data_IF_392360489353
#
_entry.id   IF_392360489353
#
_cell.length_a   1.000
_cell.length_b   1.000
_cell.length_c   1.000
_cell.angle_alpha   90.00
_cell.angle_beta   90.00
_cell.angle_gamma   90.00
#
_symmetry.space_group_name_H-M   'P 1'
#
loop_
_entity.id
_entity.type
_entity.pdbx_description
1 polymer ?
#
# COMPACT_ATOMS: atom_id res chain seq x y z
N UNK A 1 -19.09 2.73 68.69
CA UNK A 1 -18.88 3.25 69.95
C UNK A 1 -17.55 2.97 70.04
N UNK A 2 -16.31 3.57 69.85
CA UNK A 2 -14.76 3.16 70.37
C UNK A 2 -14.77 1.96 69.51
N UNK A 3 -12.69 2.23 68.91
CA UNK A 3 -11.67 3.06 69.46
C UNK A 3 -10.71 2.16 68.87
N UNK A 4 -9.39 2.96 67.91
CA UNK A 4 -8.08 2.82 68.74
C UNK A 4 -7.29 3.04 67.26
N UNK A 5 -6.68 3.92 66.89
CA UNK A 5 -5.86 4.87 67.05
C UNK A 5 -4.23 4.19 66.34
N UNK A 6 -3.80 5.05 65.06
CA UNK A 6 -3.16 6.29 65.17
C UNK A 6 -1.61 5.59 65.71
N UNK A 7 -0.81 5.87 65.25
CA UNK A 7 0.14 7.37 64.90
C UNK A 7 1.23 7.38 64.44
N UNK A 8 1.21 8.09 62.83
CA UNK A 8 2.00 9.32 62.44
C UNK A 8 3.79 9.11 62.18
N UNK A 9 3.69 9.40 61.15
CA UNK A 9 4.10 10.91 60.79
C UNK A 9 3.95 11.31 58.91
N UNK A 10 3.23 12.36 58.77
CA UNK A 10 3.78 12.74 57.39
C UNK A 10 4.99 14.01 56.93
N UNK A 11 5.20 14.35 55.95
CA UNK A 11 4.29 15.47 55.59
C UNK A 11 4.45 14.99 53.51
N UNK A 12 3.22 15.08 52.91
CA UNK A 12 2.92 15.80 52.08
C UNK A 12 3.77 16.20 50.70
N UNK A 13 3.96 15.76 49.32
CA UNK A 13 2.94 16.29 48.30
C UNK A 13 3.32 15.61 47.27
N UNK A 14 2.77 15.68 45.63
CA UNK A 14 1.38 15.27 45.59
C UNK A 14 1.39 14.69 44.31
N UNK A 15 -0.34 13.16 44.21
CA UNK A 15 -0.53 13.06 43.36
C UNK A 15 -0.07 14.11 42.06
N UNK A 16 0.47 13.64 41.20
CA UNK A 16 0.90 13.73 39.76
C UNK A 16 -0.23 14.06 39.18
N UNK A 17 -0.53 14.79 38.55
CA UNK A 17 -1.41 15.77 37.22
C UNK A 17 -1.78 14.41 36.30
N UNK A 18 -3.04 14.59 36.00
CA UNK A 18 -3.56 14.05 35.09
C UNK A 18 -3.59 15.02 33.50
N UNK A 19 -2.55 15.14 32.83
CA UNK A 19 -2.09 16.03 31.80
C UNK A 19 -3.14 15.51 30.72
N UNK A 20 -4.43 16.38 30.84
CA UNK A 20 -5.33 16.55 29.62
C UNK A 20 -4.77 16.68 28.79
N UNK A 21 -4.27 15.71 27.83
CA UNK A 21 -4.47 15.95 26.55
C UNK A 21 -5.41 16.42 25.66
N UNK A 22 -6.14 17.41 25.88
CA UNK A 22 -7.42 17.35 25.26
C UNK A 22 -6.91 18.21 24.01
N UNK A 23 -7.54 17.50 23.12
CA UNK A 23 -6.90 18.28 21.19
C UNK A 23 -8.83 18.65 20.97
N UNK A 24 -8.53 19.92 20.28
CA UNK A 24 -9.38 20.28 19.33
C UNK A 24 -8.62 20.39 18.02
N UNK A 25 -9.66 19.65 17.14
CA UNK A 25 -8.21 19.48 15.47
C UNK A 25 -9.07 20.22 14.95
N UNK A 26 -8.31 21.50 14.42
CA UNK A 26 -8.79 22.45 13.27
C UNK A 26 -9.21 21.59 12.14
N UNK A 27 -8.05 20.29 11.64
CA UNK A 27 -8.05 20.43 10.11
C UNK A 27 -7.87 18.78 10.36
N UNK A 28 -8.78 18.19 9.76
CA UNK A 28 -8.49 16.31 9.57
C UNK A 28 -9.02 15.89 8.11
N UNK A 29 -7.90 15.32 7.93
CA UNK A 29 -7.78 14.86 6.04
C UNK A 29 -8.49 13.69 6.19
N UNK A 30 -9.16 13.21 5.24
CA UNK A 30 -9.87 11.82 4.65
C UNK A 30 -9.26 10.94 3.52
N UNK A 31 -8.92 10.07 3.56
CA UNK A 31 -7.94 9.33 2.76
C UNK A 31 -8.76 8.24 2.03
N UNK A 32 -8.70 8.18 0.58
CA UNK A 32 -9.07 6.88 -0.06
C UNK A 32 -8.65 5.55 -0.60
N UNK A 33 -7.87 5.54 0.42
CA UNK A 33 -7.16 4.61 0.62
C UNK A 33 -6.71 3.90 1.86
N UNK A 34 -7.17 5.04 3.18
CA UNK A 34 -6.62 4.44 4.53
C UNK A 34 -5.61 4.35 4.45
N UNK A 35 -4.59 5.46 5.60
CA UNK A 35 -3.52 5.74 6.12
C UNK A 35 -4.14 4.47 7.15
N UNK A 36 -2.99 3.05 7.27
CA UNK A 36 -2.38 2.22 8.23
C UNK A 36 -2.82 2.38 9.48
N UNK A 37 -2.51 3.54 9.95
CA UNK A 37 -2.06 3.81 11.14
C UNK A 37 -2.87 5.71 11.34
N UNK A 38 -2.93 6.05 12.37
CA UNK A 38 -3.05 7.57 13.21
C UNK A 38 -1.90 7.99 12.95
N UNK A 39 -1.88 9.35 12.82
CA UNK A 39 -0.05 10.30 12.68
C UNK A 39 -0.67 11.21 12.68
N UNK A 40 -0.06 12.36 13.84
CA UNK A 40 0.14 13.52 14.06
C UNK A 40 1.40 14.23 13.61
N UNK A 41 1.23 15.07 13.42
CA UNK A 41 2.23 16.55 13.13
C UNK A 41 3.68 16.31 14.14
N UNK A 42 4.56 16.52 13.73
CA UNK A 42 5.69 16.84 14.68
C UNK A 42 5.84 18.14 15.32
N UNK A 43 5.10 19.02 14.15
CA UNK A 43 5.38 20.75 14.41
C UNK A 43 4.50 20.84 15.08
N UNK A 44 2.66 20.16 15.12
CA UNK A 44 1.71 20.27 15.66
C UNK A 44 2.34 19.83 17.52
N UNK A 45 2.94 18.37 17.44
CA UNK A 45 3.08 17.99 18.82
C UNK A 45 3.59 19.01 19.59
N UNK A 46 5.18 19.73 19.15
CA UNK A 46 5.85 20.54 19.65
C UNK A 46 5.03 21.93 19.76
N UNK A 47 4.63 22.26 19.03
CA UNK A 47 4.08 23.54 19.42
C UNK A 47 2.33 23.49 20.47
N UNK A 48 1.50 22.15 20.77
CA UNK A 48 0.76 22.00 21.62
C UNK A 48 1.53 21.27 22.75
N UNK A 49 2.80 21.26 23.31
CA UNK A 49 3.62 20.74 24.00
C UNK A 49 2.50 19.34 24.45
N UNK A 50 2.20 18.75 23.43
CA UNK A 50 1.91 16.91 23.57
C UNK A 50 2.91 16.18 24.35
N UNK A 51 2.51 14.97 25.04
CA UNK A 51 3.44 14.41 25.38
C UNK A 51 3.54 13.15 24.59
N UNK A 52 5.10 12.71 24.52
CA UNK A 52 4.76 12.23 23.79
C UNK A 52 6.25 10.63 24.16
N UNK A 53 5.75 9.11 24.28
CA UNK A 53 6.63 8.15 24.66
C UNK A 53 7.11 7.73 23.39
N UNK A 54 7.88 7.31 23.77
CA UNK A 54 8.88 6.45 23.05
C UNK A 54 8.49 4.75 22.14
N UNK A 55 8.36 4.68 21.36
CA UNK A 55 7.79 3.49 20.68
C UNK A 55 8.82 2.36 19.94
N UNK A 56 8.40 1.16 19.49
CA UNK A 56 9.01 0.44 18.33
C UNK A 56 9.13 1.31 17.16
N UNK A 57 10.36 1.48 16.62
CA UNK A 57 11.14 2.12 15.50
C UNK A 57 10.16 1.45 14.41
N UNK A 58 9.02 2.23 14.12
CA UNK A 58 8.81 2.33 12.54
C UNK A 58 8.70 2.85 11.42
N UNK A 59 9.56 2.49 10.38
CA UNK A 59 9.16 3.58 8.84
C UNK A 59 7.75 3.60 8.38
N UNK A 60 7.91 4.07 8.00
CA UNK A 60 6.50 4.98 7.54
C UNK A 60 6.44 5.34 5.82
N UNK A 61 6.46 4.78 4.92
CA UNK A 61 6.14 4.90 3.41
C UNK A 61 4.98 5.88 2.91
N UNK A 62 5.21 7.01 2.82
CA UNK A 62 4.60 8.37 2.60
C UNK A 62 3.76 8.13 0.76
N UNK A 63 2.70 8.69 0.80
CA UNK A 63 2.19 8.30 -0.68
C UNK A 63 2.97 8.72 -2.11
N UNK A 64 4.44 10.02 -1.52
CA UNK A 64 5.31 10.30 -2.64
C UNK A 64 6.49 9.74 -2.66
N UNK A 65 6.39 8.51 -2.14
CA UNK A 65 7.28 6.90 -2.29
C UNK A 65 8.62 7.26 -0.49
N UNK A 66 8.14 8.31 -0.14
CA UNK A 66 9.61 8.89 0.77
C UNK A 66 9.11 7.80 2.07
N UNK A 67 10.35 7.49 2.29
CA UNK A 67 10.49 7.04 3.48
C UNK A 67 10.66 8.01 4.89
N UNK A 68 9.67 7.73 5.97
CA UNK A 68 9.72 8.73 7.26
C UNK A 68 9.78 7.37 8.34
N UNK A 69 10.89 7.78 9.10
CA UNK A 69 11.25 6.21 10.04
C UNK A 69 10.57 7.25 11.31
N UNK A 70 10.12 6.89 12.54
CA UNK A 70 9.18 7.13 13.79
C UNK A 70 9.06 6.24 14.75
N UNK A 71 9.22 6.73 15.58
CA UNK A 71 9.47 5.94 17.21
C UNK A 71 9.09 6.35 18.12
N UNK A 72 8.19 7.31 17.62
CA UNK A 72 7.36 8.26 18.91
C UNK A 72 6.03 8.32 18.76
N UNK A 73 5.11 7.90 20.00
CA UNK A 73 3.58 8.31 19.66
C UNK A 73 3.23 9.12 20.83
N UNK A 74 1.85 9.64 20.81
CA UNK A 74 1.35 10.57 21.59
C UNK A 74 -0.28 9.54 21.29
N UNK A 75 -0.15 9.47 22.96
CA UNK A 75 -1.90 8.99 23.10
C UNK A 75 -2.66 9.82 23.74
N UNK A 76 -4.02 10.34 22.47
CA UNK A 76 -4.74 11.78 22.76
C UNK A 76 -5.48 10.76 23.58
N UNK A 77 -5.70 11.47 24.90
CA UNK A 77 -6.78 11.77 25.74
C UNK A 77 -7.80 12.19 25.59
N UNK A 78 -7.98 12.82 25.21
CA UNK A 78 -9.50 13.54 24.68
C UNK A 78 -9.66 13.81 23.07
N UNK A 79 -10.16 13.66 22.23
CA UNK A 79 -10.20 14.27 20.58
C UNK A 79 -11.37 14.62 20.78
N UNK A 80 -12.09 16.03 20.26
CA UNK A 80 -13.05 16.46 20.12
C UNK A 80 -13.19 16.64 18.36
N UNK A 81 -14.37 16.26 17.54
CA UNK A 81 -14.55 16.56 16.27
C UNK A 81 -16.04 17.06 16.34
N UNK A 82 -16.41 18.11 16.68
CA UNK A 82 -17.68 19.07 16.72
C UNK A 82 -18.35 18.43 17.89
N UNK A 83 -19.31 17.37 17.81
CA UNK A 83 -19.63 16.94 19.01
C UNK A 83 -19.54 15.38 19.60
N UNK A 84 -18.38 15.18 18.24
CA UNK A 84 -17.76 13.88 19.01
C UNK A 84 -16.92 13.86 19.66
N UNK A 85 -16.67 12.95 20.73
CA UNK A 85 -15.52 13.04 21.85
C UNK A 85 -15.52 11.41 22.07
N UNK A 86 -13.87 11.67 22.00
CA UNK A 86 -13.56 10.29 21.94
C UNK A 86 -11.55 10.57 23.07
N UNK A 87 -11.49 9.18 23.41
CA UNK A 87 -10.55 8.82 24.04
C UNK A 87 -9.49 7.62 23.72
N UNK A 88 -8.60 7.64 24.23
CA UNK A 88 -7.77 6.67 23.84
C UNK A 88 -6.56 6.06 22.38
N UNK A 89 -6.94 7.44 21.91
CA UNK A 89 -6.48 7.71 20.14
C UNK A 89 -4.74 7.23 20.39
N UNK A 90 -4.10 6.24 19.99
CA UNK A 90 -2.74 6.43 19.73
C UNK A 90 -2.45 6.90 18.56
N UNK A 91 -1.35 8.00 18.34
CA UNK A 91 -1.23 8.84 17.03
C UNK A 91 0.28 8.69 16.69
N UNK A 92 0.99 8.40 15.81
CA UNK A 92 2.33 8.46 15.67
C UNK A 92 2.96 9.36 15.43
N UNK A 93 3.62 9.93 15.74
CA UNK A 93 4.38 11.22 15.58
C UNK A 93 5.51 11.16 14.12
N UNK A 94 4.77 11.83 13.10
CA UNK A 94 5.42 11.90 11.39
C UNK A 94 5.80 13.26 11.00
N UNK A 95 7.03 13.82 10.64
CA UNK A 95 6.45 15.04 10.31
C UNK A 95 5.43 15.32 8.64
N UNK A 96 4.25 15.42 8.95
CA UNK A 96 3.44 15.72 7.95
C UNK A 96 3.88 17.07 7.29
N UNK A 97 3.27 17.55 6.21
CA UNK A 97 3.68 19.16 5.58
C UNK A 97 2.66 19.42 5.94
N UNK A 98 1.19 19.81 5.72
CA UNK A 98 0.36 20.57 5.61
C UNK A 98 -0.98 19.74 6.61
N UNK A 99 -1.13 18.81 6.75
CA UNK A 99 -1.93 18.55 7.92
C UNK A 99 -1.81 18.23 9.67
N UNK A 100 -2.26 18.62 10.22
CA UNK A 100 -2.18 17.82 11.99
C UNK A 100 -2.00 16.92 12.26
N UNK A 101 -3.13 16.27 11.58
CA UNK A 101 -3.24 14.92 12.68
C UNK A 101 -4.21 14.16 11.17
N UNK A 102 -3.82 12.96 10.57
CA UNK A 102 -4.65 11.97 9.76
C UNK A 102 -5.15 11.14 10.49
N UNK A 103 -6.13 10.57 10.96
CA UNK A 103 -7.50 9.36 11.26
C UNK A 103 -6.91 8.41 10.18
N UNK A 104 -6.49 7.04 10.77
CA UNK A 104 -6.12 6.13 9.83
C UNK A 104 -7.47 5.04 10.55
N UNK A 105 -6.76 3.93 9.36
CA UNK A 105 -7.77 2.49 9.77
C UNK A 105 -7.89 2.34 11.28
N UNK A 106 -7.01 2.52 12.23
CA UNK A 106 -7.47 2.03 13.58
C UNK A 106 -8.82 2.40 13.76
N UNK A 107 -8.91 4.36 13.72
CA UNK A 107 -10.10 5.04 13.79
C UNK A 107 -11.40 4.98 12.72
N UNK A 108 -11.10 4.74 11.56
CA UNK A 108 -12.38 4.01 10.83
C UNK A 108 -12.52 3.23 10.67
N UNK A 109 -12.15 1.91 11.42
CA UNK A 109 -12.67 0.77 11.67
C UNK A 109 -13.54 1.14 12.83
N UNK A 110 -13.20 1.35 14.23
CA UNK A 110 -14.12 1.68 15.03
C UNK A 110 -14.84 2.53 14.78
N UNK A 111 -15.14 3.82 13.91
CA UNK A 111 -16.21 4.65 13.83
C UNK A 111 -16.94 4.31 12.37
N UNK A 112 -16.21 3.92 11.86
CA UNK A 112 -17.04 2.74 10.57
C UNK A 112 -17.71 3.63 9.94
N UNK A 113 -17.34 5.21 9.71
CA UNK A 113 -18.33 6.13 8.56
C UNK A 113 -18.63 5.95 7.43
N UNK A 114 -20.16 6.19 7.49
CA UNK A 114 -20.49 6.34 5.81
C UNK A 114 -19.90 7.89 5.35
N UNK A 115 -19.36 7.71 4.06
CA UNK A 115 -18.50 8.59 3.99
C UNK A 115 -19.13 9.71 2.24
N UNK A 116 -19.66 10.71 2.40
CA UNK A 116 -20.09 11.38 1.10
C UNK A 116 -19.35 11.86 0.51
N UNK A 117 -18.40 11.30 -0.26
CA UNK A 117 -17.75 11.94 -0.99
C UNK A 117 -17.46 13.42 -2.05
N UNK A 118 -18.69 13.39 -2.58
CA UNK A 118 -19.12 14.47 -3.17
C UNK A 118 -19.75 15.72 -2.83
N UNK A 119 -20.02 15.87 -1.24
CA UNK A 119 -20.43 16.58 0.02
C UNK A 119 -19.37 16.75 0.37
N UNK A 120 -18.45 15.90 0.47
CA UNK A 120 -17.31 16.12 1.78
C UNK A 120 -17.84 15.89 3.08
N UNK A 121 -18.96 14.91 3.58
CA UNK A 121 -18.95 15.37 4.69
C UNK A 121 -19.16 13.09 5.17
N UNK A 122 -19.04 13.24 6.26
CA UNK A 122 -18.89 11.88 7.10
C UNK A 122 -19.70 11.51 8.19
N UNK A 123 -20.52 10.67 8.10
CA UNK A 123 -21.13 10.08 8.96
C UNK A 123 -21.51 9.27 9.49
N UNK A 124 -21.49 8.69 10.65
CA UNK A 124 -20.99 7.67 11.93
C UNK A 124 -22.21 7.91 13.26
N UNK A 125 -22.26 6.34 13.73
CA UNK A 125 -23.18 6.37 14.85
C UNK A 125 -21.62 6.52 16.01
N UNK A 126 -22.62 7.38 17.45
CA UNK A 126 -21.72 6.98 18.38
C UNK A 126 -22.55 7.07 19.44
N UNK A 127 -22.95 6.27 19.99
CA UNK A 127 -23.93 5.50 21.09
C UNK A 127 -25.28 6.07 19.91
N UNK A 128 -25.84 6.71 20.74
CA UNK A 128 -27.42 6.64 19.99
C UNK A 128 -27.49 8.05 18.91
N UNK A 129 -26.43 8.56 18.98
CA UNK A 129 -26.11 9.75 18.21
C UNK A 129 -26.01 9.71 16.56
N UNK A 130 -25.92 10.37 15.77
CA UNK A 130 -25.55 10.70 15.00
C UNK A 130 -24.62 11.52 14.47
N UNK A 131 -23.19 11.34 14.31
CA UNK A 131 -22.55 12.04 14.29
C UNK A 131 -21.41 13.01 12.56
N UNK A 132 -22.14 13.93 12.31
CA UNK A 132 -22.16 14.34 10.89
C UNK A 132 -20.89 15.37 10.85
N UNK A 133 -19.87 15.21 9.91
CA UNK A 133 -18.67 16.54 10.32
C UNK A 133 -18.50 16.68 8.84
N UNK A 134 -18.54 17.92 8.16
CA UNK A 134 -18.14 18.27 7.24
C UNK A 134 -16.61 18.83 7.30
N UNK A 135 -16.17 17.56 6.36
CA UNK A 135 -14.64 18.57 5.90
C UNK A 135 -14.47 19.86 5.32
N UNK A 136 -14.21 21.04 5.83
CA UNK A 136 -13.97 22.33 5.21
C UNK A 136 -12.61 22.00 4.69
N UNK A 137 -12.35 22.47 3.27
CA UNK A 137 -11.04 22.56 2.31
C UNK A 137 -10.70 24.30 2.56
N UNK A 138 -11.34 24.96 3.44
CA UNK A 138 -11.10 26.58 3.08
C UNK A 138 -9.78 27.29 4.29
N UNK A 139 -8.68 26.42 4.34
CA UNK A 139 -7.90 26.57 5.63
C UNK A 139 -6.62 27.53 3.88
N UNK A 140 -6.74 28.73 3.36
CA UNK A 140 -5.71 29.00 2.42
C UNK A 140 -4.53 29.09 3.16
N UNK A 141 -3.38 28.32 2.34
CA UNK A 141 -1.95 27.98 2.70
C UNK A 141 -1.78 29.70 2.17
N UNK A 142 -1.23 30.43 3.03
CA UNK A 142 -0.26 31.27 2.71
C UNK A 142 0.86 30.80 2.30
N UNK A 143 0.88 31.51 0.93
CA UNK A 143 1.37 31.30 -0.33
C UNK A 143 1.25 30.19 -1.23
N UNK A 144 1.12 30.04 -2.38
CA UNK A 144 0.44 29.27 -3.52
C UNK A 144 1.41 29.19 -3.96
N UNK A 145 1.53 27.20 -3.78
CA UNK A 145 2.43 26.46 -4.15
C UNK A 145 1.36 26.00 -5.50
N UNK A 146 1.61 25.86 -6.72
CA UNK A 146 0.95 25.72 -8.36
C UNK A 146 1.49 24.01 -8.30
N UNK A 147 0.34 23.35 -8.05
CA UNK A 147 0.58 22.61 -8.85
C UNK A 147 -1.09 21.34 -8.18
N UNK A 148 -1.12 21.10 -10.03
CA UNK A 148 -2.28 20.20 -10.36
C UNK A 148 -2.27 18.84 -9.61
N UNK A 149 -1.53 18.60 -8.35
CA UNK A 149 -1.39 17.02 -7.87
C UNK A 149 -2.13 16.44 -6.82
N UNK A 150 -3.14 16.10 -6.86
CA UNK A 150 -3.38 14.56 -6.56
C UNK A 150 -3.09 14.35 -5.25
N UNK A 151 -4.49 13.39 -4.76
CA UNK A 151 -4.29 12.79 -3.13
C UNK A 151 -3.52 12.00 -2.53
N UNK A 152 -2.72 12.40 -1.96
CA UNK A 152 -1.42 11.49 -1.31
C UNK A 152 -2.15 10.81 -0.07
N UNK A 153 -1.93 9.28 -1.09
CA UNK A 153 -2.03 7.88 -0.26
C UNK A 153 -1.02 7.70 0.52
N UNK A 154 -0.79 7.53 1.92
CA UNK A 154 0.40 6.87 2.63
C UNK A 154 -0.23 5.35 3.17
N UNK A 155 0.85 4.70 1.95
CA UNK A 155 0.46 2.89 2.03
C UNK A 155 1.82 2.64 3.01
N UNK A 156 1.59 2.67 4.33
CA UNK A 156 2.46 1.73 5.40
C UNK A 156 2.68 0.37 5.13
N UNK A 157 3.72 0.61 4.08
CA UNK A 157 4.87 -0.93 4.30
C UNK A 157 5.02 -1.04 5.46
N UNK A 158 4.40 -1.75 6.29
CA UNK A 158 4.98 -2.40 7.24
C UNK A 158 6.74 -2.54 6.72
N UNK A 159 7.46 -2.11 7.01
CA UNK A 159 8.99 -2.60 7.10
C UNK A 159 8.63 -3.78 8.25
N UNK A 160 8.31 -4.92 7.55
CA UNK A 160 9.00 -5.77 8.06
C UNK A 160 10.71 -5.48 7.75
N UNK A 161 11.35 -5.02 8.93
CA UNK A 161 12.88 -5.30 9.36
C UNK A 161 12.47 -6.11 9.00
N UNK A 162 13.34 -6.35 7.51
CA UNK A 162 14.26 -7.42 7.30
C UNK A 162 15.57 -7.26 7.97
N UNK A 163 15.53 -6.78 9.29
CA UNK A 163 16.49 -6.98 10.57
C UNK A 163 15.55 -8.63 11.00
N UNK A 164 15.84 -9.43 10.30
CA UNK A 164 15.45 -11.25 10.34
C UNK A 164 14.41 -11.06 11.38
N UNK A 165 12.57 -10.98 10.42
CA UNK A 165 12.04 -11.50 11.03
C UNK A 165 12.23 -12.91 11.40
N UNK A 166 13.16 -13.46 12.44
CA UNK A 166 13.27 -14.58 13.06
C UNK A 166 12.52 -15.51 12.75
N UNK A 167 11.89 -15.83 11.10
CA UNK A 167 11.65 -16.76 10.16
C UNK A 167 12.32 -17.87 11.39
N UNK A 168 11.31 -18.75 11.93
CA UNK A 168 11.21 -20.31 12.64
C UNK A 168 12.82 -20.72 12.24
N UNK A 169 13.49 -21.02 13.02
CA UNK A 169 15.43 -21.93 12.68
C UNK A 169 14.84 -22.72 11.27
N UNK A 170 13.69 -23.35 11.33
CA UNK A 170 13.30 -24.63 10.36
C UNK A 170 13.51 -23.62 9.14
N UNK A 171 12.26 -22.69 8.89
CA UNK A 171 11.75 -21.83 7.87
C UNK A 171 12.86 -20.88 7.02
N UNK A 172 13.93 -20.55 7.99
CA UNK A 172 14.99 -19.86 7.52
C UNK A 172 16.25 -20.73 6.96
N UNK A 173 16.53 -22.12 7.99
CA UNK A 173 17.27 -23.23 7.31
C UNK A 173 16.47 -23.61 5.81
N UNK A 174 14.94 -23.97 5.42
CA UNK A 174 14.75 -24.08 4.27
C UNK A 174 14.83 -23.28 2.86
N UNK A 175 14.92 -21.70 3.43
CA UNK A 175 15.05 -20.51 2.37
C UNK A 175 16.50 -20.56 2.51
N UNK A 176 17.17 -20.74 3.17
CA UNK A 176 18.64 -21.21 2.69
C UNK A 176 19.10 -22.58 1.66
N UNK A 177 18.16 -23.56 1.85
CA UNK A 177 18.51 -24.93 1.47
C UNK A 177 18.14 -24.54 -0.14
N UNK A 178 17.16 -23.94 -0.17
CA UNK A 178 16.45 -23.48 -1.44
C UNK A 178 16.50 -22.23 -2.30
N UNK A 179 17.40 -21.55 -1.93
CA UNK A 179 17.80 -19.88 -2.12
C UNK A 179 17.86 -19.97 -3.63
N UNK A 180 18.23 -20.76 -4.56
CA UNK A 180 18.30 -20.92 -5.80
C UNK A 180 16.63 -21.27 -6.30
N UNK A 181 15.95 -21.10 -5.99
CA UNK A 181 14.24 -22.08 -6.17
C UNK A 181 13.68 -19.90 -6.20
N UNK A 182 14.22 -19.79 -5.25
CA UNK A 182 13.15 -18.28 -4.85
C UNK A 182 14.36 -16.98 -5.24
N UNK A 183 14.90 -16.65 -6.58
CA UNK A 183 15.55 -15.33 -6.76
C UNK A 183 15.01 -14.44 -6.35
N UNK A 184 15.45 -13.44 -6.25
CA UNK A 184 14.77 -11.55 -6.46
C UNK A 184 14.59 -11.47 -7.91
N UNK A 185 15.29 -12.00 -8.87
CA UNK A 185 14.90 -11.57 -10.41
C UNK A 185 15.19 -12.80 -10.96
N UNK A 186 14.69 -12.98 -11.99
CA UNK A 186 14.26 -14.28 -12.97
C UNK A 186 15.59 -14.34 -13.92
N UNK A 187 16.71 -15.80 -13.82
CA UNK A 187 17.66 -15.58 -14.93
C UNK A 187 17.73 -15.68 -15.83
N UNK A 188 18.64 -14.51 -16.53
CA UNK A 188 18.72 -14.56 -17.97
C UNK A 188 19.20 -15.46 -18.96
N UNK A 189 18.19 -16.70 -18.77
CA UNK A 189 18.65 -17.39 -19.64
C UNK A 189 17.62 -18.39 -19.26
N UNK A 190 17.53 -19.59 -20.52
CA UNK A 190 16.47 -21.04 -20.17
C UNK A 190 16.45 -21.66 -19.60
N UNK A 191 15.51 -22.22 -18.86
CA UNK A 191 15.96 -23.41 -17.80
C UNK A 191 16.51 -24.59 -18.83
N UNK A 192 17.55 -25.19 -17.99
CA UNK A 192 17.88 -26.38 -18.18
C UNK A 192 17.27 -27.40 -19.14
N UNK A 193 17.24 -28.11 -20.06
CA UNK A 193 16.46 -28.89 -21.06
C UNK A 193 15.48 -30.08 -19.88
N UNK A 194 14.82 -30.30 -20.07
CA UNK A 194 14.15 -31.23 -19.61
C UNK A 194 13.35 -32.80 -20.30
N UNK A 195 12.92 -33.31 -19.33
CA UNK A 195 12.33 -34.68 -20.30
C UNK A 195 11.21 -34.44 -21.16
N UNK A 196 10.63 -33.07 -20.82
CA UNK A 196 9.55 -32.47 -21.63
C UNK A 196 9.31 -31.34 -21.88
N UNK A 197 9.65 -30.86 -23.36
CA UNK A 197 9.32 -29.34 -23.80
C UNK A 197 8.08 -29.38 -24.35
N UNK A 198 7.55 -27.66 -24.58
CA UNK A 198 6.88 -27.88 -24.94
C UNK A 198 6.35 -27.32 -26.29
N UNK A 199 5.72 -28.55 -27.00
CA UNK A 199 5.19 -28.50 -28.10
C UNK A 199 3.85 -27.75 -29.10
N UNK A 200 3.78 -27.05 -29.52
CA UNK A 200 2.32 -26.76 -30.38
C UNK A 200 1.66 -27.40 -31.40
N UNK A 201 1.46 -28.57 -31.10
CA UNK A 201 0.30 -29.03 -32.42
C UNK A 201 -0.49 -28.65 -33.23
N UNK A 202 -0.23 -28.68 -34.08
CA UNK A 202 -1.16 -28.12 -35.20
C UNK A 202 -2.05 -28.84 -36.01
N UNK A 203 -3.16 -28.45 -36.69
CA UNK A 203 -4.17 -29.12 -36.93
C UNK A 203 -3.83 -29.65 -38.02
N UNK A 204 -3.59 -30.69 -38.54
CA UNK A 204 -3.25 -31.40 -40.38
C UNK A 204 -3.75 -30.44 -41.27
N UNK A 205 -2.83 -29.92 -42.38
CA UNK A 205 -3.28 -29.13 -43.52
C UNK A 205 -3.33 -27.49 -43.04
N UNK A 206 -3.72 -27.05 -41.36
CA UNK A 206 -3.53 -25.68 -41.40
C UNK A 206 -2.41 -25.10 -42.04
N UNK A 207 -3.22 -23.88 -42.37
CA UNK A 207 -2.46 -23.07 -43.29
C UNK A 207 -1.53 -21.59 -42.00
N UNK A 208 -0.24 -21.55 -42.55
CA UNK A 208 0.30 -20.29 -41.49
C UNK A 208 -0.11 -19.13 -41.39
N UNK A 209 -0.64 -19.32 -39.95
CA UNK A 209 -1.73 -17.57 -39.57
C UNK A 209 -0.43 -16.56 -39.63
N UNK A 210 -0.61 -15.80 -40.37
CA UNK A 210 0.35 -14.12 -40.54
C UNK A 210 -1.17 -13.11 -40.86
N UNK A 211 -0.41 -12.38 -39.77
CA UNK A 211 -1.00 -10.68 -39.34
C UNK A 211 -1.04 -10.00 -39.30
N UNK A 212 -1.15 -8.85 -40.05
CA UNK A 212 -0.34 -7.74 -40.17
C UNK A 212 -0.27 -6.93 -38.30
N UNK A 213 1.43 -6.36 -38.29
CA UNK A 213 1.45 -5.44 -36.85
C UNK A 213 0.35 -4.29 -36.96
N UNK A 214 -0.03 -4.25 -35.92
CA UNK A 214 -1.19 -3.09 -35.61
C UNK A 214 -0.62 -1.92 -35.44
N UNK A 215 -1.20 -0.63 -35.79
CA UNK A 215 -0.60 0.61 -35.81
C UNK A 215 -0.29 0.87 -34.71
N UNK A 216 0.84 1.32 -34.08
CA UNK A 216 1.20 1.95 -32.90
C UNK A 216 1.66 3.22 -32.75
N UNK A 217 1.33 3.61 -31.76
CA UNK A 217 2.37 5.09 -31.26
C UNK A 217 3.82 5.36 -31.12
N UNK A 218 4.43 6.47 -31.25
CA UNK A 218 5.88 6.61 -31.18
C UNK A 218 6.33 5.91 -29.93
N UNK A 219 5.39 6.25 -28.79
CA UNK A 219 6.26 5.72 -27.31
C UNK A 219 5.93 4.09 -27.42
N UNK A 220 4.53 3.17 -27.96
CA UNK A 220 4.80 2.08 -27.98
C UNK A 220 5.69 1.40 -28.84
N UNK A 221 5.96 2.11 -29.86
CA UNK A 221 7.13 1.84 -30.70
C UNK A 221 8.36 1.43 -30.28
N UNK A 222 9.17 2.72 -29.44
CA UNK A 222 10.06 2.80 -28.85
C UNK A 222 10.64 1.95 -27.23
N UNK A 223 9.25 1.60 -26.79
CA UNK A 223 8.55 0.43 -25.41
C UNK A 223 8.75 -0.79 -26.49
N UNK A 224 8.72 -1.05 -27.68
CA UNK A 224 8.53 -2.53 -28.38
C UNK A 224 9.90 -2.62 -28.62
N UNK A 225 11.01 -2.09 -28.81
CA UNK A 225 12.07 -1.50 -29.34
C UNK A 225 12.85 -2.35 -27.64
N UNK A 226 12.94 -1.07 -27.38
CA UNK A 226 13.35 -1.57 -26.21
C UNK A 226 13.00 -3.15 -24.96
N UNK A 227 11.95 -3.80 -24.85
CA UNK A 227 11.57 -5.16 -24.71
C UNK A 227 12.49 -5.84 -25.31
N UNK A 228 12.02 -5.89 -26.90
CA UNK A 228 12.88 -7.20 -27.89
C UNK A 228 14.42 -6.99 -27.50
N UNK A 229 15.12 -5.95 -27.23
CA UNK A 229 16.14 -5.74 -27.24
C UNK A 229 16.55 -6.80 -25.99
N UNK A 230 16.11 -6.29 -24.60
CA UNK A 230 16.30 -7.02 -23.63
C UNK A 230 15.64 -8.53 -24.02
N UNK A 231 15.17 -9.20 -24.54
CA UNK A 231 14.10 -10.74 -24.68
C UNK A 231 15.63 -10.98 -25.77
N UNK A 232 16.07 -10.08 -26.71
CA UNK A 232 17.17 -10.81 -27.38
C UNK A 232 18.43 -10.98 -26.92
N UNK A 233 18.62 -10.14 -25.74
CA UNK A 233 19.94 -10.28 -25.16
C UNK A 233 19.98 -11.49 -23.97
N UNK A 234 18.57 -11.44 -23.46
CA UNK A 234 18.18 -12.87 -22.39
C UNK A 234 18.16 -14.08 -23.26
N UNK A 235 18.35 -14.33 -24.44
CA UNK A 235 17.92 -15.36 -25.39
C UNK A 235 16.53 -16.18 -25.45
N UNK A 236 15.53 -15.09 -24.46
CA UNK A 236 14.11 -15.84 -25.06
C UNK A 236 13.48 -15.61 -26.05
N UNK A 237 14.31 -14.66 -26.80
CA UNK A 237 13.41 -14.94 -28.47
C UNK A 237 14.83 -14.59 -29.47
N UNK A 238 14.58 -15.26 -30.87
CA UNK A 238 15.62 -15.37 -32.10
C UNK A 238 15.27 -14.63 -32.80
N UNK A 239 15.69 -14.22 -34.09
CA UNK A 239 15.46 -13.97 -35.24
C UNK A 239 15.15 -15.12 -35.91
N UNK A 240 13.76 -15.43 -36.37
CA UNK A 240 13.25 -16.42 -36.94
C UNK A 240 12.12 -16.23 -38.96
N UNK A 241 12.28 -16.67 -39.66
CA UNK A 241 12.24 -16.33 -40.77
C UNK A 241 10.49 -17.46 -41.12
N UNK A 242 10.16 -18.04 -40.52
CA UNK A 242 9.01 -18.89 -40.27
C UNK A 242 7.80 -18.39 -40.62
N UNK A 243 6.96 -18.77 -41.67
CA UNK A 243 5.89 -18.32 -42.74
C UNK A 243 4.67 -17.88 -41.30
N UNK A 244 5.07 -18.05 -40.08
CA UNK A 244 3.78 -17.42 -38.98
C UNK A 244 4.34 -16.21 -38.81
N UNK A 245 3.08 -15.32 -38.26
CA UNK A 245 3.15 -13.32 -37.82
C UNK A 245 2.00 -13.67 -37.06
N UNK A 246 2.38 -13.22 -35.97
CA UNK A 246 1.22 -12.78 -34.99
C UNK A 246 1.56 -11.36 -34.54
N UNK A 247 0.32 -10.52 -34.60
CA UNK A 247 0.68 -8.92 -34.26
C UNK A 247 1.18 -8.85 -32.85
N UNK A 248 1.70 -7.57 -31.85
CA UNK A 248 2.24 -7.66 -31.08
C UNK A 248 1.03 -5.65 -30.73
N UNK A 249 0.29 -6.22 -29.80
CA UNK A 249 -0.34 -5.03 -28.51
C UNK A 249 -0.25 -5.10 -27.15
N UNK A 250 -0.33 -3.86 -27.18
CA UNK A 250 -0.15 -3.36 -25.41
C UNK A 250 -1.01 -2.84 -24.67
N UNK A 251 -0.83 -3.70 -23.50
CA UNK A 251 -1.81 -3.36 -22.46
C UNK A 251 -1.08 -2.16 -20.97
N UNK A 252 -2.21 -1.40 -20.80
CA UNK A 252 -1.71 -0.85 -19.55
C UNK A 252 -1.83 -1.41 -18.46
N UNK A 253 -0.84 -1.79 -17.61
CA UNK A 253 -0.71 -1.93 -16.16
C UNK A 253 -1.37 -0.94 -15.45
N UNK A 254 -1.45 -1.27 -14.01
CA UNK A 254 -2.03 -0.34 -13.28
C UNK A 254 -1.31 0.64 -12.64
N UNK A 255 -0.09 0.29 -12.43
CA UNK A 255 1.30 1.19 -12.58
C UNK A 255 1.68 1.85 -13.59
N UNK A 256 0.86 2.27 -14.64
CA UNK A 256 1.00 3.35 -15.89
C UNK A 256 1.99 2.28 -16.75
N UNK A 257 2.73 1.12 -16.65
CA UNK A 257 4.00 0.67 -17.40
C UNK A 257 3.03 -0.01 -18.50
N UNK A 258 3.63 -0.29 -19.88
CA UNK A 258 3.19 -0.77 -21.15
C UNK A 258 3.30 -2.35 -20.95
N UNK A 259 2.63 -3.30 -21.02
CA UNK A 259 3.20 -4.77 -20.96
C UNK A 259 2.63 -5.23 -22.54
N UNK A 260 3.95 -5.76 -23.49
CA UNK A 260 4.14 -6.37 -24.23
C UNK A 260 2.85 -7.45 -24.54
N UNK A 261 1.98 -7.44 -24.93
CA UNK A 261 1.33 -8.89 -25.69
C UNK A 261 1.22 -9.11 -27.02
N UNK A 262 2.05 -10.71 -27.38
CA UNK A 262 1.74 -11.18 -28.54
C UNK A 262 0.00 -11.74 -28.71
N UNK A 263 -0.92 -10.91 -29.97
CA UNK A 263 -2.09 -11.77 -30.38
C UNK A 263 -1.72 -13.24 -31.20
N UNK A 264 -1.95 -14.23 -30.37
CA UNK A 264 -1.74 -15.78 -30.33
C UNK A 264 -3.34 -16.25 -31.33
N UNK A 265 -4.10 -15.50 -31.26
CA UNK A 265 -5.58 -15.92 -31.36
C UNK A 265 -5.63 -16.76 -32.80
N UNK A 266 -5.34 -15.74 -34.28
CA UNK A 266 -5.05 -17.35 -34.85
C UNK A 266 -4.33 -18.32 -34.88
N UNK A 267 -2.77 -18.36 -34.39
CA UNK A 267 -2.17 -19.26 -34.44
C UNK A 267 -2.99 -20.44 -32.63
N UNK A 268 -3.69 -19.92 -31.66
CA UNK A 268 -4.50 -21.03 -31.10
C UNK A 268 -5.99 -21.48 -31.36
N UNK A 269 -6.50 -20.73 -32.57
CA UNK A 269 -8.22 -21.20 -33.69
C UNK A 269 -7.35 -22.61 -34.49
N UNK A 270 -5.56 -22.87 -34.97
CA UNK A 270 -4.93 -23.88 -35.54
C UNK A 270 -4.66 -24.71 -34.52
N UNK A 271 -3.91 -24.86 -33.12
CA UNK A 271 -3.47 -25.56 -32.47
C UNK A 271 -4.49 -26.56 -32.03
N UNK A 272 -4.16 -27.67 -31.85
CA UNK A 272 -4.85 -28.84 -31.27
C UNK A 272 -5.08 -28.66 -29.46
N UNK A 273 -6.22 -28.46 -29.03
CA UNK A 273 -6.30 -28.57 -27.82
C UNK A 273 -6.09 -29.63 -27.01
N UNK A 274 -4.85 -29.29 -26.26
CA UNK A 274 -4.56 -29.68 -24.80
C UNK A 274 -5.88 -29.61 -24.08
N UNK A 275 -7.04 -31.17 -23.87
CA UNK A 275 -7.98 -30.52 -22.72
C UNK A 275 -7.49 -31.42 -21.62
N UNK A 276 -6.52 -31.13 -21.15
CA UNK A 276 -6.22 -32.19 -19.74
C UNK A 276 -6.95 -31.41 -18.63
N UNK A 277 -7.76 -32.58 -18.18
CA UNK A 277 -9.24 -31.80 -16.64
C UNK A 277 -8.34 -31.19 -15.70
N UNK A 278 -8.43 -30.73 -15.30
CA UNK A 278 -7.95 -29.44 -14.05
C UNK A 278 -9.21 -29.73 -12.92
N UNK A 279 -8.93 -30.02 -11.40
CA UNK A 279 -10.03 -30.52 -10.72
C UNK A 279 -10.87 -28.94 -10.50
N UNK A 280 -11.53 -29.03 -10.28
CA UNK A 280 -12.61 -27.76 -10.04
C UNK A 280 -12.16 -27.55 -8.34
N UNK A 281 -11.94 -26.45 -8.18
CA UNK A 281 -11.79 -26.17 -6.41
C UNK A 281 -13.39 -26.16 -5.79
N UNK A 282 -13.69 -26.99 -5.11
CA UNK A 282 -14.96 -27.11 -4.24
C UNK A 282 -14.71 -26.62 -2.98
N UNK A 283 -15.48 -25.00 -2.76
CA UNK A 283 -14.93 -23.90 -1.45
C UNK A 283 -15.80 -24.85 -0.50
#
# INVERSE_FOLDING_TARGET
KQKITNIEDEPNQPSQPATNNSLELTQVKKNHSGASQNFINKNFVNKNKLTTKTNTSLTVELADGRKAKTNKIVDITKLELGPYNTSGISVQVLNLQCYDTILGKPWLYHANPNINWRKNILVFQYGTKTIEVQANSQNKFKEPIPIEEEIFAVHINREHNESASSQPPEVQKILQDFGEVFPETLPNHLPSERTVDHAIDLVLGSKPPFCPIYRMSYEELDELKRQLTDLLKKNFIRPSTFPFGAPVLFIHKKEGTLRLCIDYRALNKITIKNRYPLPILTN
#
